data_IF_626564399049
#
_entry.id   IF_626564399049
#
_cell.length_a   1.000
_cell.length_b   1.000
_cell.length_c   1.000
_cell.angle_alpha   90.00
_cell.angle_beta   90.00
_cell.angle_gamma   90.00
#
_symmetry.space_group_name_H-M   'P 1'
#
loop_
_entity.id
_entity.type
_entity.pdbx_description
1 polymer ?
#
# COMPACT_ATOMS: atom_id res chain seq x y z
N UNK A 1 -68.48 -13.08 33.90
CA UNK A 1 -67.87 -11.62 33.64
C UNK A 1 -66.41 -12.18 32.76
N UNK A 2 -66.26 -12.43 31.75
CA UNK A 2 -65.00 -12.96 31.03
C UNK A 2 -64.79 -11.82 29.70
N UNK A 3 -63.64 -11.02 30.04
CA UNK A 3 -63.43 -10.54 29.08
C UNK A 3 -62.42 -10.81 28.07
N UNK A 4 -62.34 -11.31 27.31
CA UNK A 4 -61.08 -12.03 26.01
C UNK A 4 -60.47 -10.60 25.44
N UNK A 5 -59.37 -10.83 25.60
CA UNK A 5 -58.41 -9.79 25.08
C UNK A 5 -58.00 -10.78 23.54
N UNK A 6 -58.16 -10.06 22.55
CA UNK A 6 -57.69 -10.18 21.33
C UNK A 6 -56.09 -9.56 20.97
N UNK A 7 -55.40 -9.73 21.21
CA UNK A 7 -53.91 -9.31 20.61
C UNK A 7 -54.04 -9.23 18.89
N UNK A 8 -53.79 -8.71 18.26
CA UNK A 8 -53.41 -8.17 17.13
C UNK A 8 -52.11 -7.77 16.38
N UNK A 9 -51.52 -9.64 16.48
CA UNK A 9 -50.52 -9.19 15.91
C UNK A 9 -50.35 -8.95 14.19
N UNK A 10 -49.39 -7.37 14.45
CA UNK A 10 -49.03 -7.11 13.09
C UNK A 10 -47.90 -7.01 13.15
N UNK A 11 -47.46 -8.09 11.54
CA UNK A 11 -46.13 -8.60 10.96
C UNK A 11 -45.77 -6.91 10.33
N UNK A 12 -44.54 -6.50 10.73
CA UNK A 12 -44.10 -5.31 10.44
C UNK A 12 -42.83 -6.04 9.20
N UNK A 13 -43.17 -6.11 8.50
CA UNK A 13 -42.37 -6.79 7.36
C UNK A 13 -41.89 -5.18 7.02
N UNK A 14 -40.24 -5.06 7.05
CA UNK A 14 -39.63 -4.30 6.78
C UNK A 14 -39.36 -5.01 5.61
N UNK A 15 -40.24 -3.90 4.30
CA UNK A 15 -39.72 -3.64 2.77
C UNK A 15 -38.65 -3.16 3.00
N UNK A 16 -37.46 -3.44 2.67
CA UNK A 16 -35.88 -2.54 2.27
C UNK A 16 -36.04 -2.39 0.48
N UNK A 17 -36.54 -0.89 0.48
CA UNK A 17 -36.36 -0.78 -0.53
C UNK A 17 -35.27 -0.46 -1.51
N UNK A 18 -35.15 -1.15 -2.65
CA UNK A 18 -33.74 -1.14 -3.45
C UNK A 18 -33.23 0.20 -3.62
N UNK A 19 -32.40 0.94 -3.17
CA UNK A 19 -31.38 1.91 -3.38
C UNK A 19 -31.67 2.48 -4.97
N UNK A 20 -32.38 3.83 -5.44
CA UNK A 20 -32.25 4.33 -6.68
C UNK A 20 -31.50 5.20 -6.79
N UNK A 21 -30.98 4.32 -8.03
CA UNK A 21 -29.77 4.76 -8.88
C UNK A 21 -30.12 5.99 -9.17
N UNK A 22 -28.78 6.67 -9.64
CA UNK A 22 -29.02 8.36 -10.09
C UNK A 22 -28.84 8.15 -11.56
N UNK A 23 -30.01 8.72 -11.98
CA UNK A 23 -30.14 8.82 -13.92
C UNK A 23 -28.94 9.39 -14.15
N UNK A 24 -28.36 10.53 -13.65
CA UNK A 24 -27.05 11.79 -13.88
C UNK A 24 -25.94 10.99 -14.16
N UNK A 25 -25.71 10.03 -13.35
CA UNK A 25 -24.69 9.24 -13.33
C UNK A 25 -23.73 8.03 -13.89
N UNK A 26 -25.43 7.71 -15.10
CA UNK A 26 -25.21 6.66 -16.23
C UNK A 26 -24.37 6.86 -17.47
N UNK A 27 -23.85 7.74 -17.58
CA UNK A 27 -23.11 8.63 -18.74
C UNK A 27 -21.58 8.41 -17.77
N UNK A 28 -21.39 8.16 -16.90
CA UNK A 28 -20.35 8.26 -16.68
C UNK A 28 -19.99 6.67 -16.08
N UNK A 29 -20.73 6.21 -15.65
CA UNK A 29 -20.89 4.53 -15.16
C UNK A 29 -20.04 3.47 -16.60
N UNK A 30 -20.79 3.59 -17.82
CA UNK A 30 -20.75 2.85 -18.80
C UNK A 30 -19.14 2.88 -19.26
N UNK A 31 -18.87 4.11 -19.28
CA UNK A 31 -16.86 4.58 -19.57
C UNK A 31 -16.23 3.89 -18.64
N UNK A 32 -16.33 4.00 -17.16
CA UNK A 32 -15.90 3.77 -16.17
C UNK A 32 -15.31 2.27 -16.20
N UNK A 33 -16.55 1.30 -16.66
CA UNK A 33 -16.55 -0.32 -16.78
C UNK A 33 -15.67 -0.04 -18.01
N UNK A 34 -16.18 0.41 -18.95
CA UNK A 34 -14.63 -0.01 -19.98
C UNK A 34 -13.86 0.36 -20.06
N UNK A 35 -13.19 1.15 -19.35
CA UNK A 35 -12.03 1.59 -18.90
C UNK A 35 -11.24 0.83 -18.28
N UNK A 36 -11.82 0.28 -16.78
CA UNK A 36 -11.33 -1.00 -16.38
C UNK A 36 -11.58 -2.24 -16.50
N UNK A 37 -12.24 -2.40 -18.03
CA UNK A 37 -12.76 -3.98 -18.24
C UNK A 37 -13.80 -4.76 -17.19
N UNK A 38 -14.72 -4.19 -16.48
CA UNK A 38 -15.51 -4.55 -15.10
C UNK A 38 -16.92 -5.31 -16.63
N UNK A 39 -16.89 -6.44 -16.38
CA UNK A 39 -18.12 -7.33 -16.88
C UNK A 39 -19.00 -8.02 -15.52
N UNK A 40 -20.41 -7.44 -15.46
CA UNK A 40 -20.98 -8.38 -14.26
C UNK A 40 -22.32 -8.96 -14.88
N UNK A 41 -23.06 -9.76 -14.01
CA UNK A 41 -24.46 -10.41 -14.30
C UNK A 41 -25.38 -9.04 -13.77
N UNK A 42 -26.52 -9.34 -14.67
CA UNK A 42 -27.32 -7.83 -13.60
C UNK A 42 -28.04 -7.77 -12.62
N UNK A 43 -27.97 -8.37 -11.76
CA UNK A 43 -28.24 -8.23 -10.35
C UNK A 43 -27.15 -7.95 -9.84
N UNK A 44 -25.51 -8.39 -10.11
CA UNK A 44 -24.45 -7.81 -9.62
C UNK A 44 -24.13 -6.55 -9.95
N UNK A 45 -24.16 -6.57 -11.24
CA UNK A 45 -24.37 -4.62 -11.89
C UNK A 45 -24.58 -3.61 -11.22
N UNK A 46 -26.34 -4.47 -10.62
CA UNK A 46 -26.73 -2.95 -10.38
C UNK A 46 -26.13 -2.65 -8.89
N UNK A 47 -25.67 -3.82 -8.33
CA UNK A 47 -25.11 -3.37 -6.68
C UNK A 47 -24.01 -2.71 -7.03
N UNK A 48 -22.90 -3.06 -7.73
CA UNK A 48 -21.76 -2.50 -8.25
C UNK A 48 -21.71 -1.02 -8.15
N UNK A 49 -22.84 -0.61 -9.34
CA UNK A 49 -22.90 0.79 -9.31
C UNK A 49 -23.73 1.59 -8.59
N UNK A 50 -24.10 0.47 -7.20
CA UNK A 50 -24.88 1.48 -6.20
C UNK A 50 -23.66 1.62 -5.01
N UNK A 51 -22.59 0.78 -5.26
CA UNK A 51 -21.31 1.06 -4.65
C UNK A 51 -20.76 2.06 -4.90
N UNK A 52 -20.48 1.92 -6.62
CA UNK A 52 -19.48 2.90 -7.18
C UNK A 52 -20.44 4.38 -7.56
N UNK A 53 -21.48 4.35 -7.12
CA UNK A 53 -22.05 6.38 -6.63
C UNK A 53 -22.09 6.37 -5.31
N UNK A 54 -21.93 5.78 -4.25
CA UNK A 54 -21.70 6.15 -2.96
C UNK A 54 -20.20 6.49 -2.87
N UNK A 55 -19.31 5.56 -3.80
CA UNK A 55 -17.72 6.19 -3.85
C UNK A 55 -17.58 7.52 -4.75
N UNK A 56 -18.50 7.45 -5.12
CA UNK A 56 -18.03 9.51 -5.66
C UNK A 56 -17.77 10.47 -4.57
N UNK A 57 -16.21 10.85 -5.02
CA UNK A 57 -15.42 11.91 -4.05
C UNK A 57 -15.85 13.45 -4.13
N UNK A 58 -17.00 13.58 -5.04
CA UNK A 58 -17.52 15.22 -4.78
C UNK A 58 -17.35 16.39 -3.97
N UNK A 59 -17.81 15.98 -2.74
CA UNK A 59 -17.58 16.38 -1.34
C UNK A 59 -16.45 16.34 -1.22
N UNK A 60 -15.45 15.51 -0.82
CA UNK A 60 -14.11 15.79 -0.72
C UNK A 60 -13.17 16.83 -1.39
N UNK A 61 -13.75 17.07 -2.57
CA UNK A 61 -12.86 17.90 -3.39
C UNK A 61 -13.79 19.01 -3.64
N UNK A 62 -14.92 19.01 -3.28
CA UNK A 62 -15.64 20.35 -2.95
C UNK A 62 -14.67 21.18 -1.83
N UNK A 63 -14.15 20.41 -0.61
CA UNK A 63 -13.47 20.96 0.43
C UNK A 63 -11.97 21.37 0.33
N UNK A 64 -11.63 20.29 -0.56
CA UNK A 64 -10.64 20.89 -0.99
C UNK A 64 -10.30 22.23 -1.83
N UNK A 65 -11.18 22.98 -2.53
CA UNK A 65 -11.28 23.91 -3.75
C UNK A 65 -12.01 25.02 -2.46
N UNK A 66 -12.32 24.79 -1.29
CA UNK A 66 -12.45 25.60 -0.27
C UNK A 66 -11.16 25.39 0.98
N UNK A 67 -9.90 24.91 0.58
CA UNK A 67 -8.50 25.17 0.70
C UNK A 67 -9.01 24.28 2.45
N UNK A 68 -9.72 23.43 2.13
CA UNK A 68 -10.02 22.89 3.85
C UNK A 68 -9.33 21.43 3.91
N UNK A 69 -9.14 21.04 2.84
CA UNK A 69 -8.27 19.64 2.70
C UNK A 69 -7.09 19.69 1.51
N UNK A 70 -6.08 18.93 2.00
CA UNK A 70 -4.71 18.73 1.56
C UNK A 70 -4.29 18.27 0.34
N UNK A 71 -5.75 17.46 -0.27
CA UNK A 71 -5.03 16.56 -0.70
C UNK A 71 -6.49 16.17 -1.99
N UNK A 72 -6.11 15.62 -2.75
CA UNK A 72 -7.70 14.99 -3.75
C UNK A 72 -7.85 13.72 -3.66
N UNK A 73 -9.34 13.44 -4.14
CA UNK A 73 -9.06 12.72 -4.50
C UNK A 73 -9.77 12.04 -5.82
N UNK A 74 -9.49 10.68 -6.19
CA UNK A 74 -10.48 10.33 -8.07
C UNK A 74 -10.57 8.76 -7.91
N UNK A 75 -11.65 9.11 -8.35
CA UNK A 75 -12.15 7.67 -9.27
C UNK A 75 -11.67 6.55 -10.01
N UNK A 76 -11.11 5.63 -9.54
CA UNK A 76 -10.09 4.51 -9.69
C UNK A 76 -10.66 3.32 -9.96
N UNK A 77 -9.79 2.13 -10.39
CA UNK A 77 -10.18 0.95 -10.71
C UNK A 77 -11.04 0.26 -9.45
N UNK A 78 -10.61 0.75 -8.23
CA UNK A 78 -11.40 0.18 -7.11
C UNK A 78 -12.90 0.76 -6.41
N UNK A 79 -13.18 1.42 -7.34
CA UNK A 79 -14.52 2.47 -7.19
C UNK A 79 -15.61 1.50 -7.04
N UNK A 80 -15.95 0.15 -7.26
CA UNK A 80 -17.30 -0.76 -7.29
C UNK A 80 -16.94 -1.50 -6.37
N UNK A 81 -15.97 -1.62 -5.63
CA UNK A 81 -15.70 -2.50 -4.27
C UNK A 81 -16.01 -1.63 -2.87
N UNK A 82 -16.57 -2.19 -2.02
CA UNK A 82 -16.57 -1.72 -0.84
C UNK A 82 -15.46 -1.53 0.19
N UNK A 83 -15.70 -0.89 0.94
CA UNK A 83 -14.09 -0.06 1.59
C UNK A 83 -13.46 -1.90 2.54
N UNK A 84 -14.45 -2.58 3.00
CA UNK A 84 -14.57 -4.15 3.25
C UNK A 84 -13.72 -5.13 2.20
N UNK A 85 -14.19 -5.07 0.82
CA UNK A 85 -13.56 -5.73 -0.51
C UNK A 85 -12.26 -5.47 -0.64
N UNK A 86 -11.95 -4.16 -0.35
CA UNK A 86 -10.38 -3.67 -0.76
C UNK A 86 -9.62 -3.77 0.53
N UNK A 87 -9.89 -3.71 1.67
CA UNK A 87 -9.15 -4.08 2.78
C UNK A 87 -8.41 -5.73 2.47
N UNK A 88 -9.80 -6.49 2.20
CA UNK A 88 -9.44 -7.89 2.09
C UNK A 88 -8.46 -8.26 1.00
N UNK A 89 -8.42 -7.53 -0.31
CA UNK A 89 -7.65 -7.95 -0.87
C UNK A 89 -6.23 -7.55 -1.51
N UNK A 90 -5.98 -6.04 -1.13
CA UNK A 90 -5.20 -5.04 -1.25
C UNK A 90 -4.19 -4.88 -0.15
N UNK A 91 -4.82 -5.43 1.33
CA UNK A 91 -3.88 -5.52 2.79
C UNK A 91 -3.47 -6.78 2.60
N UNK A 92 -2.14 -6.92 3.33
CA UNK A 92 -2.09 -7.75 3.70
C UNK A 92 -0.36 -7.76 4.56
N UNK A 93 -0.22 -6.74 5.25
CA UNK A 93 0.53 -6.73 6.27
C UNK A 93 0.58 -7.54 7.09
N UNK A 94 1.69 -8.44 8.31
CA UNK A 94 0.99 -8.77 9.02
C UNK A 94 2.13 -8.39 10.50
N UNK A 95 1.56 -7.88 11.14
CA UNK A 95 1.85 -6.98 12.40
C UNK A 95 2.59 -8.51 13.52
N UNK A 96 3.49 -8.94 13.38
CA UNK A 96 4.22 -9.99 13.94
C UNK A 96 6.00 -9.80 13.74
N UNK A 97 6.29 -9.57 15.06
CA UNK A 97 7.83 -9.15 14.92
C UNK A 97 8.65 -9.91 14.94
N UNK A 98 9.50 -10.25 14.19
CA UNK A 98 10.83 -11.22 14.15
C UNK A 98 11.30 -11.20 15.76
N UNK A 99 11.91 -12.29 15.96
CA UNK A 99 12.47 -12.30 17.20
C UNK A 99 13.93 -11.81 17.17
N UNK A 100 14.69 -11.88 16.07
CA UNK A 100 16.39 -11.77 15.94
C UNK A 100 16.54 -10.32 14.97
N UNK A 101 16.45 -9.26 15.54
CA UNK A 101 16.56 -7.74 14.91
C UNK A 101 18.12 -7.24 15.23
N UNK A 102 18.60 -6.94 13.78
CA UNK A 102 19.64 -5.26 14.12
C UNK A 102 18.65 -4.32 14.15
N UNK A 103 19.34 -3.37 15.28
CA UNK A 103 18.57 -2.01 15.32
C UNK A 103 19.50 -1.03 14.23
N UNK A 104 19.09 -0.30 13.76
CA UNK A 104 19.93 0.81 13.05
C UNK A 104 20.15 1.59 13.96
N UNK A 105 21.66 2.42 14.16
CA UNK A 105 21.98 2.88 14.59
C UNK A 105 22.43 4.37 13.77
N UNK A 106 21.70 4.84 14.82
CA UNK A 106 22.24 6.84 14.41
C UNK A 106 23.46 7.01 13.94
N UNK A 107 23.68 7.68 12.59
CA UNK A 107 25.44 8.28 12.24
C UNK A 107 24.63 9.55 13.34
N UNK A 108 26.01 9.43 13.81
CA UNK A 108 26.38 10.78 14.91
C UNK A 108 26.21 12.59 14.22
N UNK A 109 26.77 12.28 12.98
CA UNK A 109 27.49 13.53 12.42
C UNK A 109 26.68 13.34 10.55
N UNK A 110 25.56 13.05 10.63
CA UNK A 110 25.26 12.51 9.05
C UNK A 110 24.42 14.28 8.61
N UNK A 111 24.85 14.69 7.65
CA UNK A 111 24.37 16.04 7.48
C UNK A 111 22.93 15.58 6.46
N UNK A 112 21.65 15.90 7.12
CA UNK A 112 20.18 15.42 6.69
C UNK A 112 19.67 16.18 5.50
N UNK A 113 19.71 16.05 4.11
CA UNK A 113 19.52 17.04 3.22
C UNK A 113 18.26 17.34 3.48
N UNK A 114 17.60 18.59 3.13
CA UNK A 114 15.84 18.75 3.58
C UNK A 114 14.83 18.11 2.17
N UNK A 115 15.63 17.56 1.60
CA UNK A 115 14.93 16.91 0.84
C UNK A 115 15.65 15.02 0.11
N UNK A 116 15.21 14.45 -0.20
CA UNK A 116 15.43 13.02 -0.78
C UNK A 116 14.64 12.59 -1.90
N UNK A 117 15.23 12.14 -2.89
CA UNK A 117 14.01 11.74 -3.76
C UNK A 117 15.17 10.68 -4.33
N UNK A 118 14.66 9.04 -3.82
CA UNK A 118 15.80 8.80 -4.67
C UNK A 118 15.25 7.74 -6.22
N UNK A 119 14.10 8.07 -6.53
CA UNK A 119 13.99 8.00 -7.85
C UNK A 119 14.92 8.71 -8.93
N UNK A 120 15.07 9.65 -8.28
CA UNK A 120 15.93 10.70 -9.61
C UNK A 120 17.63 10.19 -9.22
N UNK A 121 17.88 8.97 -8.05
CA UNK A 121 19.19 8.60 -8.48
C UNK A 121 19.30 7.41 -8.81
N UNK A 122 18.21 6.79 -9.31
CA UNK A 122 18.40 5.17 -10.07
C UNK A 122 17.89 3.70 -9.55
N UNK A 123 17.39 4.26 -8.18
CA UNK A 123 17.39 2.82 -7.32
C UNK A 123 15.75 2.60 -6.95
N UNK A 124 14.88 3.08 -7.73
CA UNK A 124 13.56 2.89 -7.83
C UNK A 124 13.32 2.51 -9.16
N UNK A 125 12.07 1.24 -9.08
CA UNK A 125 12.41 0.52 -10.31
C UNK A 125 10.71 1.35 -10.38
N UNK A 126 10.04 0.91 -11.75
CA UNK A 126 8.94 1.34 -12.28
C UNK A 126 7.61 0.63 -10.96
N UNK A 127 6.80 1.42 -11.52
CA UNK A 127 5.46 0.89 -10.04
C UNK A 127 4.77 -0.57 -11.01
N UNK A 128 4.46 -0.96 -9.99
CA UNK A 128 3.74 -2.65 -10.12
C UNK A 128 2.41 -2.66 -9.60
N UNK A 129 1.68 -3.80 -10.05
CA UNK A 129 0.34 -4.31 -10.00
C UNK A 129 0.34 -5.58 -8.90
N UNK A 130 0.01 -5.38 -7.98
CA UNK A 130 -0.07 -6.43 -7.00
C UNK A 130 -1.71 -7.80 -7.21
N UNK A 131 -2.41 -6.74 -8.22
CA UNK A 131 -4.04 -7.44 -7.87
C UNK A 131 -4.47 -7.73 -6.91
N UNK A 132 -5.26 -8.90 -7.12
CA UNK A 132 -6.19 -8.99 -5.68
C UNK A 132 -5.49 -9.79 -4.98
N UNK A 133 -4.64 -9.83 -5.02
CA UNK A 133 -3.33 -10.61 -3.56
C UNK A 133 -3.16 -9.47 -2.39
N UNK A 134 -3.29 -9.77 -1.26
CA UNK A 134 -2.49 -9.38 -0.33
C UNK A 134 -0.82 -9.65 -0.13
N UNK A 135 -0.26 -9.15 -0.99
CA UNK A 135 1.03 -9.58 -1.31
C UNK A 135 1.67 -8.39 -1.16
N UNK A 136 1.16 -7.12 -0.73
CA UNK A 136 2.09 -5.29 -0.50
C UNK A 136 2.96 -5.70 0.04
N UNK A 137 3.13 -6.48 0.99
CA UNK A 137 4.61 -7.11 1.79
C UNK A 137 5.67 -7.76 1.02
N UNK A 138 5.47 -8.19 0.02
CA UNK A 138 6.60 -8.84 -1.36
C UNK A 138 6.86 -7.56 -2.10
N UNK A 139 5.69 -6.85 -2.53
CA UNK A 139 6.11 -5.81 -3.31
C UNK A 139 7.02 -4.60 -2.29
N UNK A 140 6.92 -4.21 -1.32
CA UNK A 140 7.54 -3.53 -0.32
C UNK A 140 8.99 -4.11 -0.14
N UNK A 141 9.26 -5.58 -0.11
CA UNK A 141 10.59 -5.71 0.42
C UNK A 141 11.45 -6.21 -1.00
N UNK A 142 10.89 -6.46 -2.28
CA UNK A 142 11.40 -6.57 -3.45
C UNK A 142 12.29 -4.80 -3.35
N UNK A 143 11.46 -3.95 -3.49
CA UNK A 143 11.40 -2.10 -3.69
C UNK A 143 12.66 -1.67 -3.08
N UNK A 144 12.83 -2.41 -1.71
CA UNK A 144 13.78 -1.82 -0.52
C UNK A 144 15.27 -2.65 -1.46
N UNK A 145 15.40 -4.10 -1.29
CA UNK A 145 15.95 -4.87 -1.90
C UNK A 145 16.84 -4.49 -2.86
N UNK A 146 15.99 -4.11 -4.26
CA UNK A 146 16.18 -3.23 -5.94
C UNK A 146 17.29 -2.13 -5.27
N UNK A 147 16.86 -1.41 -4.16
CA UNK A 147 17.45 -0.25 -4.07
C UNK A 147 18.78 -0.10 -3.51
N UNK A 148 19.00 -1.41 -2.83
CA UNK A 148 20.42 -1.76 -2.15
C UNK A 148 21.16 -2.66 -3.24
N UNK A 149 20.65 -3.45 -3.77
CA UNK A 149 21.41 -3.96 -5.14
C UNK A 149 21.61 -2.96 -6.02
N UNK A 150 20.91 -1.91 -6.32
CA UNK A 150 21.31 -0.77 -7.27
C UNK A 150 22.64 -0.04 -6.63
N UNK A 151 22.50 0.17 -5.17
CA UNK A 151 23.55 1.27 -4.27
C UNK A 151 24.63 0.00 -4.36
N UNK A 152 24.65 -1.05 -4.71
CA UNK A 152 25.99 -2.43 -4.31
C UNK A 152 26.50 -2.07 -5.36
N UNK A 153 26.55 -2.03 -6.66
CA UNK A 153 26.09 -2.59 -8.12
C UNK A 153 26.07 -1.91 -9.24
N UNK A 154 25.56 -0.91 -8.80
CA UNK A 154 24.94 0.41 -9.83
C UNK A 154 24.11 -0.36 -10.91
N UNK A 155 23.45 -1.87 -10.74
CA UNK A 155 22.64 -1.78 -11.71
C UNK A 155 21.03 -2.40 -10.80
N UNK A 156 20.23 -1.52 -11.56
CA UNK A 156 18.44 -1.36 -11.32
C UNK A 156 18.24 -2.96 -12.02
N UNK A 157 17.60 -3.87 -11.34
CA UNK A 157 17.45 -4.89 -12.07
C UNK A 157 16.27 -5.20 -11.36
N UNK A 158 14.54 -5.55 -11.54
CA UNK A 158 13.28 -5.71 -10.56
C UNK A 158 13.23 -7.19 -10.59
N UNK A 159 12.79 -7.08 -9.11
CA UNK A 159 12.75 -8.98 -8.38
C UNK A 159 11.81 -9.15 -8.58
N UNK A 160 11.42 -10.65 -8.20
CA UNK A 160 10.76 -11.25 -8.39
C UNK A 160 9.82 -11.17 -7.23
N UNK A 161 8.42 -10.69 -6.99
CA UNK A 161 7.69 -10.96 -6.04
C UNK A 161 7.44 -12.72 -5.69
N UNK A 162 6.77 -12.88 -6.59
CA UNK A 162 6.29 -13.97 -6.86
C UNK A 162 7.25 -14.79 -6.17
N UNK A 163 8.45 -15.15 -6.44
CA UNK A 163 9.11 -16.12 -5.71
C UNK A 163 9.32 -15.67 -4.26
N UNK A 164 8.85 -14.58 -3.42
CA UNK A 164 8.44 -14.16 -2.27
C UNK A 164 7.58 -15.04 -1.75
N UNK A 165 5.98 -14.24 -2.61
CA UNK A 165 5.02 -15.25 -1.86
C UNK A 165 5.14 -16.76 -2.50
N UNK A 166 5.72 -17.72 -3.41
CA UNK A 166 5.51 -18.73 -3.15
C UNK A 166 6.30 -19.43 -2.70
N UNK A 167 7.30 -18.81 -1.83
CA UNK A 167 8.46 -19.96 -1.02
C UNK A 167 9.15 -19.06 0.03
N UNK A 168 9.09 -18.19 0.76
CA UNK A 168 8.74 -17.91 1.82
C UNK A 168 8.10 -18.28 2.61
N UNK A 169 7.23 -19.12 2.44
CA UNK A 169 6.20 -19.46 4.24
C UNK A 169 6.59 -20.36 5.32
N UNK A 170 8.03 -20.64 5.18
CA UNK A 170 8.70 -21.42 5.99
C UNK A 170 9.60 -20.42 6.95
N UNK A 171 9.54 -18.62 6.73
CA UNK A 171 9.76 -17.15 7.91
C UNK A 171 8.40 -17.09 8.00
N UNK A 172 7.77 -17.65 7.69
CA UNK A 172 5.92 -17.50 8.17
C UNK A 172 5.26 -15.96 7.73
N UNK A 173 5.65 -16.62 6.04
CA UNK A 173 4.38 -15.53 5.23
C UNK A 173 3.75 -15.95 4.69
N UNK A 174 2.58 -15.68 4.55
CA UNK A 174 1.29 -16.67 3.97
C UNK A 174 0.77 -16.12 2.39
N UNK A 175 1.31 -15.65 1.82
CA UNK A 175 1.96 -15.51 0.29
C UNK A 175 0.57 -14.20 -0.18
N UNK A 176 -0.78 -14.50 -0.31
CA UNK A 176 -1.74 -13.84 -0.48
C UNK A 176 -2.20 -13.37 0.64
N UNK A 177 -2.41 -13.86 1.65
CA UNK A 177 -2.89 -13.97 2.78
C UNK A 177 -2.35 -12.92 4.29
N UNK A 178 -1.22 -12.57 3.46
CA UNK A 178 -0.56 -11.63 4.15
C UNK A 178 0.88 -11.87 4.15
N UNK A 179 1.89 -11.38 5.19
CA UNK A 179 3.31 -11.18 5.47
C UNK A 179 3.41 -10.31 6.08
N UNK A 180 5.07 -10.10 6.10
CA UNK A 180 5.90 -9.54 6.74
C UNK A 180 7.57 -9.15 5.87
N UNK A 181 7.29 -8.04 5.73
CA UNK A 181 8.81 -7.65 5.22
C UNK A 181 10.54 -8.50 5.39
N UNK A 182 9.90 -8.08 6.60
CA UNK A 182 11.30 -8.57 7.41
C UNK A 182 11.43 -10.18 7.19
N UNK A 183 10.40 -11.13 6.94
CA UNK A 183 10.30 -12.66 6.90
C UNK A 183 10.80 -12.55 5.38
N UNK A 184 10.72 -12.11 4.26
CA UNK A 184 11.27 -12.05 3.19
C UNK A 184 12.42 -11.27 3.03
N UNK A 185 12.99 -10.55 3.73
CA UNK A 185 14.49 -10.84 3.90
C UNK A 185 15.63 -11.81 4.58
N UNK A 186 14.57 -12.39 5.16
CA UNK A 186 15.42 -13.64 6.08
C UNK A 186 14.99 -14.70 5.46
N UNK A 187 14.27 -14.81 4.52
CA UNK A 187 13.99 -16.10 2.80
C UNK A 187 15.37 -16.10 2.52
N UNK A 188 15.31 -14.39 1.99
CA UNK A 188 16.59 -13.93 1.08
C UNK A 188 17.89 -14.39 1.74
N UNK A 189 18.05 -14.17 2.63
CA UNK A 189 19.22 -14.15 3.05
C UNK A 189 19.31 -15.91 3.45
N UNK A 190 18.34 -16.78 4.07
CA UNK A 190 18.30 -18.17 3.80
C UNK A 190 18.57 -19.32 2.98
N UNK A 191 17.78 -18.37 1.48
CA UNK A 191 17.72 -19.54 0.26
C UNK A 191 18.95 -18.83 -0.46
N UNK A 192 20.02 -17.61 -0.19
CA UNK A 192 20.78 -17.63 -0.30
C UNK A 192 21.07 -16.72 -1.53
N UNK A 193 19.68 -16.30 -2.22
CA UNK A 193 19.44 -15.31 -3.43
C UNK A 193 17.57 -15.27 -3.53
N UNK A 194 17.43 -14.39 -4.70
CA UNK A 194 16.34 -13.79 -5.11
C UNK A 194 16.16 -13.68 -6.40
N UNK A 195 15.25 -14.56 -7.32
CA UNK A 195 15.02 -14.31 -8.67
C UNK A 195 14.70 -12.92 -9.44
N UNK A 196 15.06 -12.98 -10.42
CA UNK A 196 14.35 -11.46 -11.18
C UNK A 196 13.05 -11.96 -11.67
N UNK A 197 12.16 -10.65 -11.96
CA UNK A 197 10.75 -10.38 -12.44
C UNK A 197 10.97 -11.18 -13.13
N UNK A 198 11.65 -11.36 -14.35
CA UNK A 198 11.68 -11.55 -15.79
C UNK A 198 11.98 -13.08 -15.61
N UNK A 199 12.50 -13.64 -15.15
CA UNK A 199 12.63 -15.04 -14.68
C UNK A 199 11.58 -15.47 -14.19
N UNK A 200 10.83 -15.11 -12.97
CA UNK A 200 9.54 -15.92 -12.28
C UNK A 200 8.51 -14.19 -11.87
N UNK A 201 7.74 -14.27 -13.01
CA UNK A 201 6.94 -13.36 -13.28
C UNK A 201 5.94 -13.54 -12.28
N UNK A 202 5.43 -12.25 -12.09
CA UNK A 202 4.11 -12.01 -10.40
C UNK A 202 2.75 -12.95 -11.45
N UNK A 203 1.98 -13.93 -10.79
CA UNK A 203 0.89 -13.96 -10.96
C UNK A 203 -0.44 -14.13 -10.54
N UNK A 204 -0.22 -13.15 -9.05
CA UNK A 204 -1.58 -12.93 -8.34
C UNK A 204 -1.90 -14.02 -7.86
N UNK A 205 -1.50 -14.66 -7.29
CA UNK A 205 -1.54 -15.94 -6.49
C UNK A 205 -0.72 -17.14 -5.89
N UNK A 206 -1.00 -17.85 -5.11
CA UNK A 206 0.23 -18.72 -4.80
C UNK A 206 0.20 -19.82 -5.39
N UNK A 207 1.37 -20.24 -5.74
CA UNK A 207 2.22 -21.51 -6.31
C UNK A 207 2.73 -22.27 -5.95
N UNK A 208 3.29 -23.10 -6.16
CA UNK A 208 4.14 -24.15 -5.74
C UNK A 208 5.61 -22.74 -6.06
N UNK A 209 6.25 -23.46 -4.57
CA UNK A 209 8.21 -23.10 -5.40
C UNK A 209 8.99 -22.94 -6.37
N UNK A 210 8.93 -22.34 -7.34
CA UNK A 210 10.17 -22.86 -8.66
C UNK A 210 11.23 -22.16 -8.59
N UNK A 211 11.81 -21.66 -7.25
CA UNK A 211 13.40 -20.58 -7.48
C UNK A 211 14.01 -21.92 -8.02
N UNK A 212 15.12 -20.97 -8.76
CA UNK A 212 15.84 -21.49 -9.61
C UNK A 212 17.36 -20.80 -9.07
N UNK A 213 18.31 -21.27 -8.43
CA UNK A 213 19.86 -20.40 -7.84
C UNK A 213 20.42 -19.50 -9.34
N UNK A 214 20.07 -20.39 -10.90
CA UNK A 214 20.76 -19.99 -11.98
C UNK A 214 19.97 -18.59 -12.11
N UNK A 215 19.12 -18.33 -12.00
CA UNK A 215 17.95 -16.98 -11.95
C UNK A 215 17.85 -15.67 -10.70
N UNK A 216 18.81 -16.35 -10.09
CA UNK A 216 19.40 -15.36 -8.77
C UNK A 216 20.22 -13.99 -8.85
N UNK A 217 19.74 -12.95 -9.03
CA UNK A 217 20.17 -11.44 -9.22
C UNK A 217 20.04 -10.81 -8.33
N UNK A 218 19.69 -10.94 -7.20
CA UNK A 218 19.99 -10.45 -5.44
C UNK A 218 20.09 -11.34 -4.49
N UNK A 219 20.63 -11.09 -3.80
CA UNK A 219 21.02 -11.52 -2.33
C UNK A 219 21.35 -10.47 -1.23
N UNK A 220 21.34 -10.56 0.23
CA UNK A 220 21.34 -10.03 1.40
C UNK A 220 21.88 -10.80 2.36
N UNK A 221 22.41 -10.25 3.78
CA UNK A 221 22.91 -10.45 4.40
C UNK A 221 22.04 -10.41 5.65
N UNK A 222 20.96 -10.17 5.92
CA UNK A 222 19.85 -9.85 6.86
C UNK A 222 19.17 -8.79 6.64
N UNK A 223 18.59 -8.38 7.42
CA UNK A 223 17.58 -7.03 7.93
C UNK A 223 18.38 -6.15 8.75
N UNK A 224 17.70 -4.83 8.63
CA UNK A 224 17.97 -3.46 10.11
C UNK A 224 16.64 -3.03 10.31
N UNK A 225 16.28 -3.02 11.11
CA UNK A 225 14.82 -2.29 12.12
C UNK A 225 15.11 -0.75 12.26
N UNK A 226 14.52 -0.21 11.85
CA UNK A 226 14.26 1.37 12.17
C UNK A 226 13.90 1.72 13.87
N UNK A 227 14.19 2.13 14.80
CA UNK A 227 13.55 2.49 15.46
C UNK A 227 12.40 3.80 15.08
N UNK A 228 11.11 3.45 15.79
CA UNK A 228 9.84 3.83 15.40
C UNK A 228 9.73 5.62 15.60
N UNK A 229 10.54 6.07 15.12
CA UNK A 229 10.21 7.83 15.18
C UNK A 229 10.86 8.29 13.93
N UNK A 230 10.08 9.09 13.57
CA UNK A 230 10.49 9.98 12.41
C UNK A 230 11.40 10.29 11.74
N UNK A 231 12.18 10.74 12.79
CA UNK A 231 13.49 11.32 13.51
C UNK A 231 14.59 10.21 12.92
N UNK A 232 14.61 9.54 13.53
CA UNK A 232 15.41 8.36 12.87
C UNK A 232 15.08 7.75 11.48
N UNK A 233 14.03 7.66 11.10
CA UNK A 233 13.17 7.34 10.00
C UNK A 233 13.85 7.95 8.09
N UNK A 234 14.15 9.40 8.98
CA UNK A 234 14.30 10.23 7.93
C UNK A 234 15.62 10.06 7.74
N UNK A 235 16.44 9.88 9.12
CA UNK A 235 17.93 9.60 9.04
C UNK A 235 18.35 8.49 8.27
N UNK A 236 17.61 7.36 8.41
CA UNK A 236 18.09 6.41 7.33
C UNK A 236 17.42 6.51 6.27
N UNK A 237 16.73 6.83 6.04
CA UNK A 237 16.37 7.46 4.49
C UNK A 237 16.75 8.39 4.02
N UNK A 238 17.53 9.32 4.19
CA UNK A 238 18.80 10.39 3.70
C UNK A 238 19.92 9.12 3.41
N UNK A 239 20.10 8.12 4.32
CA UNK A 239 21.87 7.38 4.40
C UNK A 239 21.78 6.15 3.95
N UNK A 240 20.85 5.60 3.81
CA UNK A 240 20.27 4.08 3.35
C UNK A 240 19.91 4.18 1.83
N UNK A 241 18.93 4.58 1.68
CA UNK A 241 18.13 4.48 0.55
C UNK A 241 16.75 4.10 0.68
N UNK A 242 15.73 3.58 -0.14
CA UNK A 242 14.36 3.51 0.13
C UNK A 242 14.13 2.21 1.29
N UNK A 243 13.61 2.14 1.65
CA UNK A 243 12.77 1.74 2.59
C UNK A 243 11.48 0.94 2.86
N UNK A 244 11.29 -0.13 3.26
CA UNK A 244 10.29 -1.13 3.42
C UNK A 244 9.52 -0.46 4.50
N UNK A 245 7.67 0.22 4.61
CA UNK A 245 7.79 0.37 6.07
C UNK A 245 5.73 -0.40 5.64
N UNK A 246 5.00 -0.77 6.66
CA UNK A 246 3.51 -0.75 6.79
C UNK A 246 3.09 0.79 7.30
N UNK A 247 1.93 0.73 6.86
CA UNK A 247 1.30 2.18 7.11
C UNK A 247 -0.41 1.76 7.19
N UNK A 248 -1.31 2.33 7.54
CA UNK A 248 -3.17 2.02 7.62
C UNK A 248 -3.28 2.68 6.51
N UNK A 249 -3.92 1.49 5.47
CA UNK A 249 -3.96 2.40 4.22
C UNK A 249 -6.24 2.06 4.43
N UNK A 250 -6.40 1.80 5.63
CA UNK A 250 -7.89 0.79 5.23
C UNK A 250 -8.87 2.46 5.28
N UNK A 251 -8.87 3.15 4.71
CA UNK A 251 -9.49 4.49 4.44
C UNK A 251 -9.41 5.05 3.05
N UNK A 252 -11.01 5.24 2.83
CA UNK A 252 -11.49 5.77 1.41
C UNK A 252 -10.60 6.81 0.87
N UNK A 253 -10.16 7.94 1.85
CA UNK A 253 -9.27 8.32 1.75
C UNK A 253 -7.88 8.38 0.73
N UNK A 254 -7.22 6.63 1.49
CA UNK A 254 -6.34 6.89 0.80
C UNK A 254 -6.56 5.72 -0.57
N UNK A 255 -7.79 4.44 -0.34
CA UNK A 255 -8.39 3.80 -1.57
C UNK A 255 -8.47 5.07 -2.78
N UNK A 256 -8.69 6.50 -2.62
CA UNK A 256 -8.87 6.94 -3.89
C UNK A 256 -8.05 7.80 -4.08
N UNK A 257 -7.06 8.62 -3.28
CA UNK A 257 -6.32 9.11 -3.32
C UNK A 257 -5.57 9.44 -4.80
N UNK A 258 -5.20 10.57 -5.50
CA UNK A 258 -4.85 11.41 -6.38
C UNK A 258 -4.13 11.96 -6.14
N UNK A 259 -3.64 13.11 -5.45
CA UNK A 259 -2.48 13.97 -5.52
C UNK A 259 -2.47 14.85 -3.91
N UNK A 260 -1.66 15.92 -4.34
CA UNK A 260 -1.28 16.64 -2.83
C UNK A 260 -1.12 15.56 -1.58
N UNK A 261 -0.48 16.77 -0.10
CA UNK A 261 -0.06 16.26 0.73
C UNK A 261 -1.76 15.30 1.37
N UNK A 262 -1.46 13.69 1.63
CA UNK A 262 -2.56 13.40 2.30
C UNK A 262 -2.25 13.00 3.79
N UNK A 263 -3.64 13.26 4.39
CA UNK A 263 -3.62 13.68 5.88
C UNK A 263 -4.88 12.82 6.18
N UNK A 264 -5.12 12.28 6.91
CA UNK A 264 -6.31 11.55 7.13
C UNK A 264 -6.23 11.58 9.00
N UNK A 265 -7.30 11.88 9.44
CA UNK A 265 -7.02 12.06 10.69
C UNK A 265 -7.58 10.94 11.38
N UNK A 266 -8.40 10.10 11.33
CA UNK A 266 -8.59 8.97 11.87
C UNK A 266 -7.71 7.80 11.66
N UNK A 267 -6.55 8.20 11.03
CA UNK A 267 -5.45 7.04 10.84
C UNK A 267 -4.87 6.25 11.61
N UNK A 268 -4.32 5.14 11.49
CA UNK A 268 -3.86 4.56 12.86
C UNK A 268 -2.83 3.58 12.57
N UNK A 269 -2.51 2.62 12.80
CA UNK A 269 -1.01 1.57 12.90
C UNK A 269 -1.41 0.83 11.78
N UNK A 270 -0.30 0.57 10.86
CA UNK A 270 -0.47 -0.22 8.80
C UNK A 270 -0.91 -1.53 9.22
N UNK A 271 -1.60 -1.80 8.18
CA UNK A 271 -2.15 -3.20 7.88
C UNK A 271 -1.64 -3.27 6.03
N UNK A 272 -1.15 -2.22 5.23
CA UNK A 272 0.00 -2.40 3.91
C UNK A 272 0.97 -2.17 4.06
N UNK A 273 1.60 -2.98 3.32
CA UNK A 273 3.23 -2.78 3.43
C UNK A 273 3.54 -2.07 1.77
N UNK A 274 4.11 -0.83 2.22
CA UNK A 274 4.52 0.26 0.96
C UNK A 274 5.80 0.79 0.76
N UNK A 275 6.68 1.32 0.11
CA UNK A 275 8.10 1.30 0.28
C UNK A 275 7.69 3.21 0.05
N UNK A 276 8.73 3.62 1.32
CA UNK A 276 9.16 4.90 1.09
C UNK A 276 10.47 4.96 0.49
N UNK A 277 10.62 5.94 -0.64
CA UNK A 277 11.65 6.57 -1.42
C UNK A 277 12.24 8.43 -1.66
N UNK A 278 11.85 8.64 -0.65
CA UNK A 278 12.21 9.81 -0.07
C UNK A 278 11.30 11.15 0.89
N UNK A 279 11.34 11.75 0.78
CA UNK A 279 10.50 13.27 1.57
C UNK A 279 11.40 14.76 1.28
N UNK A 280 10.52 15.45 1.32
CA UNK A 280 10.66 16.65 0.97
C UNK A 280 9.71 17.88 1.85
N UNK A 281 9.62 18.69 1.57
CA UNK A 281 7.99 19.99 1.60
C UNK A 281 7.58 20.57 0.17
N UNK A 282 6.79 21.06 0.56
CA UNK A 282 5.95 22.10 -0.51
C UNK A 282 6.46 23.72 0.04
N UNK A 283 6.28 24.58 -1.07
CA UNK A 283 6.60 25.43 -0.53
C UNK A 283 7.47 26.44 0.59
N UNK A 284 7.08 26.68 1.67
CA UNK A 284 8.35 27.40 2.46
C UNK A 284 8.11 25.85 3.47
N UNK A 285 9.21 26.02 4.45
CA UNK A 285 9.52 24.15 5.08
C UNK A 285 9.07 24.91 6.55
N UNK A 286 7.84 24.46 6.46
CA UNK A 286 6.67 24.15 7.82
C UNK A 286 6.01 23.30 8.00
N UNK A 287 5.50 22.63 9.16
CA UNK A 287 4.85 21.41 9.87
C UNK A 287 3.91 20.58 9.24
N UNK A 288 2.98 21.10 8.17
CA UNK A 288 2.13 21.31 7.26
C UNK A 288 2.33 21.21 5.81
N UNK A 289 3.23 21.09 5.76
CA UNK A 289 3.68 21.41 4.42
C UNK A 289 4.56 19.93 4.05
N UNK A 290 5.40 19.20 5.10
CA UNK A 290 6.41 18.05 4.61
C UNK A 290 5.49 16.84 4.58
N UNK A 291 6.14 15.89 3.80
CA UNK A 291 5.77 15.19 3.12
C UNK A 291 6.93 13.54 2.88
N UNK A 292 6.53 12.44 3.15
CA UNK A 292 7.38 11.31 2.69
C UNK A 292 6.89 11.04 1.42
N UNK A 293 7.65 10.71 0.22
CA UNK A 293 7.22 10.37 -0.73
C UNK A 293 7.37 8.67 -0.76
N UNK A 294 5.99 8.22 -1.74
CA UNK A 294 5.74 7.01 -0.93
C UNK A 294 5.18 6.28 -2.21
N UNK A 295 6.14 4.96 -2.69
CA UNK A 295 5.64 4.22 -3.67
C UNK A 295 4.43 2.79 -3.66
N UNK A 296 3.45 3.08 -4.53
CA UNK A 296 2.59 2.00 -3.84
C UNK A 296 2.45 0.76 -4.83
N UNK A 297 1.76 -0.40 -4.83
CA UNK A 297 1.80 -1.49 -5.59
C UNK A 297 0.83 -1.53 -6.37
N UNK A 298 -0.39 -0.70 -6.22
CA UNK A 298 -1.20 -0.77 -6.79
C UNK A 298 -2.02 -0.20 -8.70
N UNK A 299 -0.67 0.08 -8.91
CA UNK A 299 -0.32 0.59 -10.35
C UNK A 299 -0.39 1.68 -10.71
N UNK A 300 0.39 2.30 -11.69
CA UNK A 300 0.03 3.69 -12.16
C UNK A 300 -0.89 4.32 -12.04
N UNK A 301 -2.27 3.96 -12.37
CA UNK A 301 -3.38 4.60 -12.37
C UNK A 301 -4.10 5.20 -10.97
N UNK A 302 -3.50 4.98 -9.97
CA UNK A 302 -3.82 5.31 -8.33
C UNK A 302 -2.87 6.48 -8.00
N UNK A 303 -3.32 7.23 -7.35
CA UNK A 303 -2.76 8.40 -7.22
C UNK A 303 -1.67 8.83 -7.98
N UNK A 304 -1.12 9.34 -7.41
CA UNK A 304 -0.17 10.22 -8.81
C UNK A 304 1.48 9.49 -9.72
N UNK A 305 0.54 8.69 -10.41
CA UNK A 305 1.35 7.42 -11.40
C UNK A 305 1.80 6.76 -10.18
N UNK A 306 1.11 5.97 -9.49
CA UNK A 306 1.40 5.41 -8.51
C UNK A 306 2.32 5.23 -6.83
N UNK A 307 2.27 7.01 -6.94
CA UNK A 307 2.88 7.70 -5.68
C UNK A 307 1.52 8.17 -4.70
N UNK A 308 2.18 8.46 -3.58
CA UNK A 308 1.33 9.27 -3.01
C UNK A 308 2.44 9.99 -1.52
N UNK A 309 2.48 11.31 -1.74
CA UNK A 309 2.40 12.26 -0.68
C UNK A 309 1.94 11.85 0.60
N UNK A 310 2.60 11.22 1.83
CA UNK A 310 1.64 11.71 3.42
C UNK A 310 2.77 12.27 4.32
N UNK A 311 1.54 12.97 4.65
CA UNK A 311 1.88 14.23 5.96
C UNK A 311 3.47 12.99 6.56
N UNK A 312 4.59 14.09 6.61
CA UNK A 312 5.51 14.08 7.28
C UNK A 312 6.03 14.76 9.03
N UNK A 313 6.48 14.40 9.82
CA UNK A 313 6.57 15.44 11.08
C UNK A 313 5.29 15.43 11.86
N UNK A 314 4.25 14.99 11.35
CA UNK A 314 2.64 14.74 12.15
C UNK A 314 2.23 13.98 12.58
N UNK A 315 3.20 12.92 13.72
CA UNK A 315 2.78 12.13 14.62
C UNK A 315 2.50 10.98 14.76
N UNK A 316 3.88 10.73 13.55
CA UNK A 316 4.17 9.30 12.93
C UNK A 316 3.11 9.07 12.57
N UNK A 317 2.27 9.96 11.49
CA UNK A 317 1.11 9.28 10.93
C UNK A 317 0.82 8.41 10.14
N UNK A 318 -0.61 7.79 10.19
CA UNK A 318 -0.86 6.87 9.66
C UNK A 318 0.09 5.71 9.92
N UNK A 319 1.23 5.68 11.03
CA UNK A 319 2.28 4.81 11.58
C UNK A 319 3.42 4.77 10.53
N UNK A 320 3.75 5.51 9.76
CA UNK A 320 4.58 5.20 9.06
C UNK A 320 5.85 4.70 9.17
N UNK A 321 6.32 5.15 10.67
CA UNK A 321 7.46 4.62 11.07
C UNK A 321 7.44 3.81 12.27
N UNK A 322 6.06 2.91 12.25
CA UNK A 322 6.35 2.35 13.23
C UNK A 322 6.41 0.81 12.97
N UNK A 323 6.53 0.39 11.39
CA UNK A 323 7.34 -1.03 11.05
C UNK A 323 7.91 -0.25 9.97
N UNK A 324 9.13 -0.17 9.95
CA UNK A 324 10.07 0.42 9.19
C UNK A 324 11.14 -0.78 8.77
N UNK A 325 11.86 -1.09 7.89
CA UNK A 325 12.85 -1.95 7.77
C UNK A 325 13.68 -1.78 6.63
N UNK A 326 15.01 -2.28 6.79
CA UNK A 326 15.73 -2.66 4.99
C UNK A 326 16.65 -3.80 5.32
N UNK A 327 16.46 -4.26 4.00
CA UNK A 327 17.42 -5.12 4.05
C UNK A 327 18.85 -4.76 3.96
N UNK A 328 20.18 -5.88 4.44
CA UNK A 328 21.58 -5.14 3.81
C UNK A 328 21.89 -6.41 2.63
N UNK A 329 23.28 -5.34 2.10
CA UNK A 329 23.62 -6.10 1.01
C UNK A 329 25.11 -5.88 1.58
N UNK A 330 25.97 -6.96 1.10
CA UNK A 330 27.55 -6.70 1.33
C UNK A 330 28.30 -6.90 0.22
#
# INVERSE_FOLDING_TARGET
>A
KHESFILLDCPFGIASAAPKLDGSLKARWHPWKATHRKLYGSNEERWRRTVWEKNMKDLHNQEYNLGRQSFTLAMNAFGDMTNEEFMQVMNGHQNQKCKKRRVFQEPCLAEIPPTVDWRKEGYVTPVKYQGHCGSCWAFSATGALEGQMFWKTGKLISLSEQNLVDCSQAQGNEGCNGGLMDNAFQYVKSNGGLGSEESYPYQVKVGPCKYRPEDSVANDTGFVDIPEQETAFMKAMATVGPISVAIDASHLSFQFYEDGICYERHCSSGDHGILVVGYGFEGEESSNNKYWIVKNSWGEAWGKNGYIKMAKDRNNHCGIATTASYPTVN
#
